data_IF_140248050795
#
_entry.id   IF_140248050795
#
_cell.length_a   1.000
_cell.length_b   1.000
_cell.length_c   1.000
_cell.angle_alpha   90.00
_cell.angle_beta   90.00
_cell.angle_gamma   90.00
#
_symmetry.space_group_name_H-M   'P 1'
#
loop_
_entity.id
_entity.type
_entity.pdbx_description
1 polymer ?
#
# COMPACT_ATOMS: atom_id res chain seq x y z
N UNK A 1 -17.73 -20.74 -21.50
CA UNK A 1 -17.35 -20.37 -20.28
C UNK A 1 -16.17 -18.93 -20.54
N UNK A 2 -15.98 -18.38 -19.44
CA UNK A 2 -15.27 -17.03 -19.82
C UNK A 2 -13.39 -17.31 -19.25
N UNK A 3 -13.20 -17.23 -20.53
CA UNK A 3 -12.05 -17.47 -20.94
C UNK A 3 -10.63 -16.06 -20.74
N UNK A 4 -10.05 -16.43 -19.73
CA UNK A 4 -8.83 -15.70 -18.76
C UNK A 4 -8.01 -15.66 -19.61
N UNK A 5 -7.88 -14.49 -20.51
CA UNK A 5 -6.77 -13.92 -21.59
C UNK A 5 -5.63 -13.54 -20.57
N UNK A 6 -5.53 -12.67 -19.35
CA UNK A 6 -4.37 -12.05 -18.54
C UNK A 6 -4.84 -12.95 -16.99
N UNK A 7 -3.65 -13.20 -16.63
CA UNK A 7 -3.43 -13.49 -15.13
C UNK A 7 -2.78 -12.07 -14.39
N UNK A 8 -3.46 -11.75 -13.28
CA UNK A 8 -3.12 -10.43 -12.63
C UNK A 8 -2.51 -10.82 -11.51
N UNK A 9 -1.40 -10.70 -11.20
CA UNK A 9 -0.81 -10.34 -10.26
C UNK A 9 0.07 -9.52 -9.20
N UNK A 10 -0.20 -9.13 -8.01
CA UNK A 10 -1.16 -9.71 -6.94
C UNK A 10 -2.56 -9.22 -7.46
N UNK A 11 -3.79 -9.49 -7.09
CA UNK A 11 -5.23 -9.30 -7.18
C UNK A 11 -5.72 -7.84 -6.30
N UNK A 12 -4.59 -8.02 -5.33
CA UNK A 12 -5.22 -6.79 -4.17
C UNK A 12 -3.61 -5.39 -4.23
N UNK A 13 -4.02 -4.48 -4.66
CA UNK A 13 -3.15 -3.41 -3.87
C UNK A 13 -2.33 -3.07 -2.70
N UNK A 14 -1.72 -3.30 -1.94
CA UNK A 14 -1.37 -2.22 -1.31
C UNK A 14 -0.19 -1.49 -1.42
N UNK A 15 -0.61 -0.30 -0.49
CA UNK A 15 0.30 0.74 -0.65
C UNK A 15 0.77 1.21 0.79
N UNK A 16 2.00 1.46 0.91
CA UNK A 16 2.40 2.02 2.37
C UNK A 16 1.82 3.39 2.15
N UNK A 17 1.32 4.20 3.04
CA UNK A 17 0.79 5.24 2.87
C UNK A 17 1.74 6.08 4.17
N UNK A 18 1.92 7.34 3.73
CA UNK A 18 3.07 8.35 4.36
C UNK A 18 2.63 9.45 3.71
N UNK A 19 1.79 10.88 4.68
CA UNK A 19 1.61 12.01 4.20
C UNK A 19 2.69 13.04 3.40
N UNK A 20 2.24 13.45 2.52
CA UNK A 20 2.93 13.97 1.51
C UNK A 20 3.87 13.56 0.49
N UNK A 21 4.17 11.94 0.83
CA UNK A 21 5.16 11.18 -0.06
C UNK A 21 4.38 10.54 -1.05
N UNK A 22 4.93 10.02 -2.07
CA UNK A 22 4.32 9.49 -3.09
C UNK A 22 4.63 7.94 -2.77
N UNK A 23 3.59 6.28 -3.06
CA UNK A 23 3.76 4.99 -3.53
C UNK A 23 3.82 4.24 -4.33
N UNK A 24 4.61 3.55 -4.34
CA UNK A 24 4.29 2.54 -5.62
C UNK A 24 4.58 1.23 -5.38
N UNK A 25 3.42 0.06 -6.34
CA UNK A 25 3.10 -1.09 -6.45
C UNK A 25 3.31 -1.71 -7.91
N UNK A 26 3.76 -2.73 -8.02
CA UNK A 26 4.09 -3.11 -9.51
C UNK A 26 2.77 -4.32 -9.83
N UNK A 27 1.83 -4.31 -10.65
CA UNK A 27 1.02 -5.55 -11.09
C UNK A 27 1.66 -6.45 -12.39
N UNK A 28 1.68 -7.59 -12.20
CA UNK A 28 1.92 -8.17 -13.69
C UNK A 28 1.29 -9.26 -13.71
N UNK A 29 0.65 -8.53 -15.50
CA UNK A 29 -0.06 -8.49 -16.35
C UNK A 29 0.38 -10.19 -17.21
N UNK A 30 -0.29 -11.16 -16.75
CA UNK A 30 0.48 -12.53 -17.33
C UNK A 30 -0.37 -13.55 -18.37
N UNK A 31 -0.24 -13.15 -19.65
CA UNK A 31 -0.81 -13.60 -20.87
C UNK A 31 -0.78 -15.37 -20.74
N UNK A 32 -1.56 -16.30 -20.42
CA UNK A 32 -2.11 -17.57 -20.68
C UNK A 32 -2.10 -17.58 -22.36
N UNK A 33 -2.45 -16.85 -22.88
CA UNK A 33 -3.01 -17.28 -24.59
C UNK A 33 -1.96 -17.75 -25.42
N UNK A 34 -1.72 -18.29 -26.83
CA UNK A 34 -1.11 -18.31 -27.64
C UNK A 34 -1.22 -17.12 -28.54
N UNK A 35 -1.39 -15.86 -28.54
CA UNK A 35 -1.90 -14.55 -29.22
C UNK A 35 -1.45 -13.56 -28.39
N UNK A 36 -1.28 -12.76 -29.15
CA UNK A 36 -0.97 -10.93 -28.32
C UNK A 36 -2.11 -10.75 -28.16
N UNK A 37 -2.04 -9.92 -26.64
CA UNK A 37 -3.14 -9.25 -25.87
C UNK A 37 -2.78 -8.00 -25.95
N UNK A 38 -3.74 -7.12 -26.15
CA UNK A 38 -3.83 -5.64 -25.80
C UNK A 38 -4.32 -5.58 -24.43
N UNK A 39 -3.94 -4.44 -23.80
CA UNK A 39 -4.61 -4.37 -22.47
C UNK A 39 -4.89 -3.00 -22.01
N UNK A 40 -5.79 -2.38 -21.16
CA UNK A 40 -6.01 -1.15 -20.82
C UNK A 40 -6.08 -1.38 -19.21
N UNK A 41 -6.13 -0.01 -18.47
CA UNK A 41 -6.25 -0.22 -17.36
C UNK A 41 -6.57 1.28 -16.52
N UNK A 42 -8.08 1.08 -16.00
CA UNK A 42 -8.58 1.86 -15.76
C UNK A 42 -8.48 2.00 -14.39
N UNK A 43 -8.74 2.98 -13.66
CA UNK A 43 -9.42 3.44 -11.93
C UNK A 43 -10.21 4.26 -11.97
N UNK A 44 -10.85 3.85 -10.78
CA UNK A 44 -12.10 5.17 -10.17
C UNK A 44 -11.56 6.64 -9.48
N UNK A 45 -10.47 6.47 -9.56
CA UNK A 45 -10.03 7.79 -8.66
C UNK A 45 -8.34 8.41 -9.54
N UNK A 46 -8.39 8.31 -10.79
CA UNK A 46 -7.52 9.30 -11.54
C UNK A 46 -6.83 10.15 -11.15
N UNK A 47 -7.27 10.96 -9.78
CA UNK A 47 -6.38 12.40 -9.63
C UNK A 47 -5.54 11.22 -8.05
N UNK A 48 -6.16 10.43 -7.67
CA UNK A 48 -5.35 10.03 -6.41
C UNK A 48 -3.84 8.54 -7.20
N UNK A 49 -4.27 8.29 -8.13
CA UNK A 49 -3.51 7.23 -8.89
C UNK A 49 -2.74 7.68 -10.34
N UNK A 50 -1.27 7.13 -10.49
CA UNK A 50 -0.98 7.19 -11.50
C UNK A 50 -0.50 6.03 -12.16
N UNK A 51 -1.16 5.32 -13.51
CA UNK A 51 -0.54 3.95 -13.93
C UNK A 51 0.49 4.40 -15.00
N UNK A 52 1.50 3.39 -15.46
CA UNK A 52 2.23 3.63 -16.22
C UNK A 52 3.28 2.04 -16.41
N UNK A 53 3.30 1.27 -17.86
CA UNK A 53 1.79 2.39 -18.66
C UNK A 53 0.52 1.73 -18.71
N UNK A 54 0.10 2.70 -18.97
CA UNK A 54 -1.50 2.46 -18.65
C UNK A 54 -2.69 1.70 -19.95
N UNK A 55 -1.71 1.37 -21.17
CA UNK A 55 -2.26 0.48 -22.40
C UNK A 55 -0.51 0.03 -22.70
N UNK A 56 -0.94 -1.53 -23.16
CA UNK A 56 0.14 -1.53 -24.21
C UNK A 56 -0.47 -3.27 -25.03
N UNK A 57 0.73 -3.64 -25.40
CA UNK A 57 0.58 -5.40 -26.06
C UNK A 57 1.77 -6.24 -25.41
N UNK A 58 0.51 -7.10 -25.10
CA UNK A 58 1.26 -8.62 -24.36
C UNK A 58 1.56 -9.73 -25.40
N UNK A 59 3.11 -10.12 -25.77
CA UNK A 59 3.34 -11.13 -26.18
C UNK A 59 2.82 -12.41 -26.02
N UNK A 60 2.39 -13.63 -27.00
CA UNK A 60 1.71 -14.80 -26.54
C UNK A 60 3.27 -15.26 -25.39
N UNK A 61 2.87 -16.05 -24.24
CA UNK A 61 2.92 -16.60 -22.93
C UNK A 61 4.27 -15.87 -22.24
N UNK A 62 3.30 -14.34 -22.37
CA UNK A 62 4.69 -12.89 -21.66
C UNK A 62 4.17 -12.85 -20.46
N UNK A 63 4.51 -11.95 -19.73
CA UNK A 63 4.48 -11.02 -18.86
C UNK A 63 4.48 -9.92 -18.94
N UNK A 64 3.81 -8.97 -18.80
CA UNK A 64 3.95 -7.52 -18.55
C UNK A 64 3.73 -6.73 -17.10
N UNK A 65 4.75 -5.97 -16.61
CA UNK A 65 4.51 -5.12 -15.34
C UNK A 65 4.21 -3.59 -15.90
N UNK A 66 3.24 -3.64 -14.55
CA UNK A 66 2.45 -1.77 -14.82
C UNK A 66 2.74 -1.68 -13.35
N UNK A 67 3.37 -0.72 -13.44
CA UNK A 67 3.30 0.27 -12.27
C UNK A 67 2.36 1.27 -11.90
N UNK A 68 1.65 0.99 -10.36
CA UNK A 68 0.46 1.95 -9.70
C UNK A 68 1.02 2.82 -8.94
N UNK A 69 1.65 3.83 -9.05
CA UNK A 69 1.91 5.36 -8.18
C UNK A 69 1.00 6.01 -7.77
N UNK A 70 0.29 5.71 -6.08
CA UNK A 70 -0.24 6.54 -5.45
C UNK A 70 0.46 8.22 -5.08
N UNK A 71 -0.17 9.29 -5.73
CA UNK A 71 0.22 10.79 -5.49
C UNK A 71 0.07 11.14 -4.31
N UNK A 72 1.15 12.12 -4.02
CA UNK A 72 1.07 12.57 -2.36
C UNK A 72 -0.10 13.19 -1.98
N UNK A 73 -0.49 12.90 -0.87
CA UNK A 73 -2.13 13.33 0.15
C UNK A 73 -1.41 14.09 0.90
N UNK A 74 -2.24 15.06 0.84
CA UNK A 74 -2.33 16.45 1.60
C UNK A 74 -3.29 16.00 3.44
N UNK A 75 -4.11 14.99 3.33
CA UNK A 75 -4.50 14.57 4.42
C UNK A 75 -4.93 13.03 4.35
N UNK A 76 -4.84 12.15 5.57
CA UNK A 76 -4.90 11.10 5.88
C UNK A 76 -6.47 10.13 5.37
N UNK A 77 -6.65 9.30 4.89
CA UNK A 77 -7.62 9.07 4.61
C UNK A 77 -8.85 8.39 5.67
N UNK A 78 -10.07 8.89 5.40
CA UNK A 78 -10.44 8.10 7.02
C UNK A 78 -10.56 6.98 7.67
N UNK A 79 -10.20 6.37 8.55
CA UNK A 79 -10.22 5.40 8.76
C UNK A 79 -8.91 4.35 8.18
N UNK A 80 -8.14 5.52 7.80
CA UNK A 80 -6.99 4.94 7.09
C UNK A 80 -7.33 3.19 5.90
N UNK A 81 -8.67 3.70 5.33
CA UNK A 81 -9.20 2.46 4.39
C UNK A 81 -9.21 3.43 2.77
N UNK A 82 -8.68 2.55 1.66
CA UNK A 82 -9.54 3.35 0.80
C UNK A 82 -10.66 1.46 0.01
N UNK A 83 -11.38 2.81 -0.62
CA UNK A 83 -12.42 2.02 -1.68
C UNK A 83 -11.70 2.06 -3.24
N UNK A 84 -10.71 2.33 -3.56
CA UNK A 84 -10.13 2.61 -4.78
C UNK A 84 -10.08 1.40 -5.69
N UNK A 85 -10.75 1.69 -7.17
CA UNK A 85 -10.71 0.48 -7.79
C UNK A 85 -9.93 0.22 -8.72
N UNK A 86 -9.27 -1.10 -9.63
CA UNK A 86 -8.53 -0.81 -10.72
C UNK A 86 -9.19 -2.15 -11.17
N UNK A 87 -9.77 -1.49 -13.14
CA UNK A 87 -9.96 -2.47 -13.93
C UNK A 87 -8.61 -2.38 -15.15
N UNK A 88 -9.08 -3.58 -14.89
CA UNK A 88 -8.00 -4.15 -16.50
C UNK A 88 -9.14 -4.79 -17.52
N UNK A 89 -9.10 -4.08 -18.95
CA UNK A 89 -9.94 -4.47 -20.00
C UNK A 89 -8.50 -5.15 -20.76
N UNK A 90 -8.90 -6.25 -21.27
CA UNK A 90 -7.96 -7.14 -22.64
C UNK A 90 -8.51 -7.03 -23.42
N UNK A 91 -7.88 -7.66 -24.84
CA UNK A 91 -8.58 -7.87 -26.00
C UNK A 91 -7.16 -9.07 -26.37
N UNK A 92 -7.81 -9.80 -27.69
CA UNK A 92 -6.95 -10.54 -27.92
C UNK A 92 -6.30 -9.43 -29.68
N UNK A 93 -5.70 -9.64 -30.16
CA UNK A 93 -4.73 -8.42 -31.06
C UNK A 93 -4.14 -9.27 -32.10
N UNK A 94 -3.84 -8.98 -33.40
CA UNK A 94 -2.92 -9.30 -34.67
C UNK A 94 -1.81 -9.13 -33.92
N UNK A 95 -0.81 -10.30 -34.94
CA UNK A 95 0.30 -9.20 -34.61
C UNK A 95 0.84 -8.59 -35.25
N UNK A 96 1.72 -7.34 -34.44
CA UNK A 96 1.88 -6.27 -35.07
C UNK A 96 1.37 -5.15 -35.00
N UNK A 97 0.25 -5.32 -34.04
CA UNK A 97 -0.68 -4.08 -33.39
C UNK A 97 0.22 -3.09 -32.57
N UNK A 98 -0.10 -2.12 -33.40
CA UNK A 98 0.83 -0.97 -32.07
C UNK A 98 0.19 -0.28 -31.21
N UNK A 99 0.86 0.53 -30.25
CA UNK A 99 0.25 1.20 -29.06
C UNK A 99 -0.66 2.15 -29.29
N UNK A 100 -0.50 2.93 -30.73
CA UNK A 100 -2.01 3.52 -31.45
C UNK A 100 -3.10 3.44 -31.37
N UNK A 101 -2.99 2.08 -31.63
CA UNK A 101 -4.52 1.61 -32.22
C UNK A 101 -4.97 0.71 -31.58
N UNK A 102 -4.56 0.69 -30.01
CA UNK A 102 -5.14 0.21 -28.86
C UNK A 102 -6.47 1.25 -28.59
N UNK A 103 -6.43 2.85 -29.10
CA UNK A 103 -7.30 3.44 -28.49
C UNK A 103 -8.76 3.12 -28.71
N UNK A 104 -9.08 2.92 -30.39
CA UNK A 104 -10.53 2.85 -30.43
C UNK A 104 -10.55 1.08 -30.63
N UNK A 105 -10.02 0.25 -30.77
CA UNK A 105 -10.21 -1.15 -30.36
C UNK A 105 -10.82 -1.62 -29.01
N UNK A 106 -10.79 -0.61 -28.07
CA UNK A 106 -11.10 -0.63 -26.58
C UNK A 106 -12.34 0.08 -26.38
N UNK A 107 -12.89 0.92 -27.16
CA UNK A 107 -14.18 1.90 -26.75
C UNK A 107 -14.84 1.59 -28.02
N UNK A 108 -16.12 1.25 -27.40
CA UNK A 108 -17.56 1.20 -28.53
C UNK A 108 -17.75 0.17 -29.20
N UNK A 109 -18.76 -0.49 -29.78
CA UNK A 109 -19.46 -0.94 -31.15
C UNK A 109 -20.10 -2.67 -30.49
N UNK A 110 -21.20 -2.94 -30.72
CA UNK A 110 -22.13 -4.16 -30.55
C UNK A 110 -21.74 -5.25 -31.51
N UNK A 111 -21.11 -6.69 -30.62
CA UNK A 111 -21.04 -8.05 -31.61
C UNK A 111 -20.57 -8.07 -32.87
N UNK A 112 -19.00 -8.49 -32.77
CA UNK A 112 -18.69 -9.45 -33.83
C UNK A 112 -17.54 -10.29 -33.12
N UNK A 113 -17.51 -11.22 -32.24
CA UNK A 113 -16.30 -12.59 -32.00
C UNK A 113 -15.18 -11.68 -31.09
N UNK A 114 -15.59 -10.95 -30.48
CA UNK A 114 -14.23 -10.54 -29.34
C UNK A 114 -14.74 -10.43 -28.01
N UNK A 115 -14.16 -11.52 -27.34
CA UNK A 115 -14.07 -11.99 -26.08
C UNK A 115 -13.56 -10.81 -25.04
N UNK A 116 -14.28 -9.82 -25.19
CA UNK A 116 -13.31 -8.63 -24.11
C UNK A 116 -13.94 -9.10 -22.19
N UNK A 117 -12.80 -9.76 -22.05
CA UNK A 117 -12.66 -9.99 -20.64
C UNK A 117 -12.46 -7.97 -19.62
N UNK A 118 -13.40 -8.20 -18.42
CA UNK A 118 -13.06 -7.04 -17.38
C UNK A 118 -13.30 -7.95 -16.54
N UNK A 119 -11.29 -7.95 -16.19
CA UNK A 119 -11.03 -8.33 -14.77
C UNK A 119 -10.97 -7.67 -13.74
N UNK A 120 -11.67 -7.30 -12.50
CA UNK A 120 -11.39 -6.96 -11.11
C UNK A 120 -10.52 -6.71 -10.14
N UNK A 121 -9.72 -5.38 -10.74
CA UNK A 121 -8.67 -5.97 -9.48
C UNK A 121 -8.72 -4.85 -8.69
N UNK A 122 -9.41 -5.60 -7.10
CA UNK A 122 -9.66 -5.04 -5.98
C UNK A 122 -8.82 -4.64 -4.93
N UNK A 123 -8.36 -3.09 -4.94
CA UNK A 123 -7.39 -2.49 -4.13
C UNK A 123 -8.14 -2.74 -2.54
N UNK A 124 -7.87 -3.80 -1.85
CA UNK A 124 -7.54 -3.27 -0.20
C UNK A 124 -6.31 -2.59 0.16
N UNK A 125 -6.36 -1.20 -0.13
CA UNK A 125 -5.12 -0.30 0.40
C UNK A 125 -4.99 -0.96 2.09
N UNK A 126 -4.27 -2.05 2.51
CA UNK A 126 -3.67 -2.00 3.64
C UNK A 126 -2.58 -1.13 3.80
N UNK A 127 -2.83 0.06 4.46
CA UNK A 127 -1.86 0.98 4.58
C UNK A 127 -0.42 0.79 5.64
N UNK A 128 0.56 0.53 5.46
CA UNK A 128 1.03 -0.19 6.47
C UNK A 128 1.86 1.59 6.99
N UNK A 129 2.01 1.78 7.97
CA UNK A 129 2.90 3.09 8.40
C UNK A 129 3.92 2.55 8.08
N UNK A 130 4.96 3.76 7.75
CA UNK A 130 6.20 3.26 7.43
C UNK A 130 7.01 3.12 8.91
N UNK A 131 8.05 1.97 9.02
CA UNK A 131 9.14 1.94 10.29
C UNK A 131 9.41 3.52 10.81
N UNK A 132 9.09 3.92 11.80
CA UNK A 132 9.84 5.51 12.12
C UNK A 132 11.63 5.47 12.46
N UNK A 133 12.08 5.86 11.23
CA UNK A 133 13.20 6.29 11.42
C UNK A 133 13.20 7.49 12.42
N UNK A 134 13.83 7.09 13.43
CA UNK A 134 14.10 8.12 14.15
C UNK A 134 15.16 9.17 13.79
N UNK A 135 15.31 10.25 13.19
CA UNK A 135 16.20 11.75 12.73
C UNK A 135 17.53 11.66 13.45
N UNK A 136 18.95 11.34 13.55
CA UNK A 136 19.71 11.89 14.28
C UNK A 136 20.13 12.82 13.14
N UNK A 137 20.16 14.17 13.87
CA UNK A 137 20.52 15.28 13.19
C UNK A 137 21.64 15.90 13.41
N UNK A 138 22.65 16.30 13.14
CA UNK A 138 23.92 16.61 13.28
C UNK A 138 24.17 17.33 14.26
N UNK A 139 25.43 17.19 15.14
CA UNK A 139 26.18 17.91 15.73
C UNK A 139 27.44 17.62 16.02
N UNK A 140 28.54 18.21 15.14
CA UNK A 140 30.16 18.18 15.23
C UNK A 140 30.50 18.82 16.38
N UNK A 141 31.15 18.76 17.16
CA UNK A 141 32.22 19.52 18.03
C UNK A 141 33.42 18.47 18.17
N UNK A 142 34.74 19.15 18.34
CA UNK A 142 35.73 18.45 19.00
C UNK A 142 36.65 18.87 20.33
N UNK A 143 37.00 18.25 21.44
CA UNK A 143 38.28 17.81 20.69
C UNK A 143 38.77 16.73 22.17
N UNK A 144 39.82 16.06 21.98
CA UNK A 144 40.96 15.79 23.54
C UNK A 144 39.97 14.94 24.12
N UNK A 145 40.55 13.36 24.12
CA UNK A 145 41.83 13.38 25.53
C UNK A 145 42.73 11.85 25.39
N UNK A 146 44.18 11.83 24.67
CA UNK A 146 44.80 10.53 24.92
C UNK A 146 45.09 10.37 26.21
N UNK A 147 45.62 9.25 26.71
CA UNK A 147 47.48 8.71 26.74
C UNK A 147 47.35 7.34 25.76
N UNK A 148 48.95 7.15 25.17
CA UNK A 148 49.47 6.08 24.57
C UNK A 148 49.94 4.83 25.33
N UNK A 149 49.86 3.95 24.74
CA UNK A 149 50.73 2.76 24.77
C UNK A 149 50.96 1.71 23.79
N UNK A 150 51.26 1.77 22.88
CA UNK A 150 52.59 0.96 23.27
C UNK A 150 52.91 -0.63 22.75
N UNK A 151 52.91 -1.47 21.82
CA UNK A 151 53.45 -1.99 21.10
C UNK A 151 53.69 -2.24 19.73
N UNK A 152 53.80 -2.37 18.56
CA UNK A 152 54.65 -3.10 17.31
C UNK A 152 53.64 -4.29 17.15
N UNK A 153 53.91 -4.78 16.02
CA UNK A 153 54.65 -4.96 15.39
C UNK A 153 54.29 -4.69 13.36
N UNK A 154 54.84 -4.18 12.25
CA UNK A 154 54.39 -3.98 10.95
C UNK A 154 55.61 -4.88 10.12
N UNK A 155 55.03 -5.61 9.30
CA UNK A 155 55.83 -5.56 7.50
C UNK A 155 55.21 -6.73 7.01
N UNK A 156 55.63 -7.12 5.56
CA UNK A 156 55.39 -6.05 4.30
C UNK A 156 55.38 -7.29 2.98
N UNK A 157 55.46 -6.86 2.07
CA UNK A 157 55.58 -6.96 0.57
C UNK A 157 54.49 -7.56 -0.10
N UNK A 158 53.80 -6.69 -1.36
CA UNK A 158 53.16 -7.97 -2.24
C UNK A 158 53.89 -8.11 -3.24
N UNK A 159 53.19 -9.04 -4.27
CA UNK A 159 53.87 -8.95 -5.99
C UNK A 159 52.41 -9.76 -6.55
N UNK A 160 52.54 -8.98 -7.80
CA UNK A 160 51.52 -9.50 -9.05
C UNK A 160 52.07 -11.10 -9.64
N UNK A 161 51.00 -11.66 -10.22
CA UNK A 161 50.88 -12.31 -11.48
C UNK A 161 50.14 -13.59 -12.02
N UNK A 162 49.99 -13.78 -13.14
CA UNK A 162 49.08 -14.86 -13.58
C UNK A 162 48.19 -15.44 -13.51
N UNK A 163 48.02 -16.05 -14.30
CA UNK A 163 46.88 -17.53 -14.73
C UNK A 163 47.62 -18.46 -15.04
N UNK A 164 47.36 -20.14 -15.24
CA UNK A 164 47.37 -20.86 -16.31
C UNK A 164 47.02 -22.19 -15.43
N UNK A 165 46.06 -22.53 -16.64
CA UNK A 165 45.37 -23.87 -16.15
C UNK A 165 46.06 -25.34 -16.33
N UNK A 166 45.12 -26.40 -15.43
CA UNK A 166 44.76 -27.65 -15.66
C UNK A 166 44.73 -28.29 -14.93
N UNK A 167 43.60 -29.37 -15.08
CA UNK A 167 43.72 -30.41 -14.43
C UNK A 167 43.84 -31.83 -14.98
N UNK A 168 43.01 -32.80 -14.16
CA UNK A 168 42.53 -33.42 -13.41
C UNK A 168 42.36 -35.21 -12.90
N UNK A 169 42.85 -35.06 -10.74
CA UNK A 169 42.70 -36.10 -10.55
C UNK A 169 42.55 -36.66 -8.87
N UNK A 170 41.02 -37.03 -9.39
CA UNK A 170 41.60 -38.24 -7.65
C UNK A 170 41.15 -37.97 -6.08
N UNK A 171 40.63 -38.26 -5.44
CA UNK A 171 40.26 -38.82 -4.41
C UNK A 171 40.79 -38.46 -2.71
N UNK A 172 39.65 -38.12 -2.26
CA UNK A 172 40.07 -38.27 -0.40
C UNK A 172 40.62 -37.30 0.29
N UNK A 173 40.24 -36.41 0.66
CA UNK A 173 40.43 -35.55 1.66
C UNK A 173 38.98 -35.25 2.44
N UNK A 174 38.91 -35.79 3.99
CA UNK A 174 37.91 -36.19 4.75
C UNK A 174 38.14 -34.74 5.37
N UNK A 175 36.91 -33.58 5.25
CA UNK A 175 37.31 -32.21 5.26
C UNK A 175 36.61 -31.77 6.81
N UNK A 176 37.51 -31.19 7.44
CA UNK A 176 37.41 -31.43 9.01
C UNK A 176 36.02 -30.87 9.71
N UNK A 177 35.49 -31.98 10.39
CA UNK A 177 34.09 -31.72 11.14
C UNK A 177 34.01 -30.60 11.69
N UNK A 178 34.92 -30.14 12.70
CA UNK A 178 34.90 -28.50 13.20
C UNK A 178 34.86 -27.18 12.22
N UNK A 179 35.12 -27.02 11.30
CA UNK A 179 34.51 -25.78 11.04
C UNK A 179 33.16 -25.62 10.52
N UNK A 180 32.58 -27.31 9.96
CA UNK A 180 31.24 -26.63 10.09
C UNK A 180 29.94 -26.76 11.57
N UNK A 181 30.79 -27.09 12.10
CA UNK A 181 30.68 -27.17 13.63
C UNK A 181 30.50 -25.54 14.25
N UNK A 182 31.43 -24.55 14.31
CA UNK A 182 31.53 -23.38 14.51
C UNK A 182 31.05 -22.57 13.64
N UNK A 183 30.88 -22.83 12.31
CA UNK A 183 29.77 -21.84 11.45
C UNK A 183 28.63 -22.22 11.78
N UNK A 184 28.07 -23.18 12.30
CA UNK A 184 26.25 -23.52 12.66
C UNK A 184 25.97 -22.93 13.88
N UNK A 185 27.25 -23.04 14.83
CA UNK A 185 26.97 -22.41 16.34
C UNK A 185 27.07 -20.60 16.23
N UNK A 186 27.69 -20.37 14.68
CA UNK A 186 27.91 -18.81 14.54
C UNK A 186 26.29 -18.49 13.92
N UNK A 187 25.75 -19.12 13.24
CA UNK A 187 24.55 -18.86 12.67
C UNK A 187 23.34 -19.03 13.62
N UNK A 188 23.68 -19.99 14.65
CA UNK A 188 22.47 -19.77 15.69
C UNK A 188 22.30 -19.33 16.40
N UNK A 189 23.52 -18.30 16.97
CA UNK A 189 23.72 -16.91 17.51
C UNK A 189 23.14 -15.33 16.59
N UNK A 190 23.08 -15.59 14.90
CA UNK A 190 22.89 -15.12 14.68
C UNK A 190 21.17 -14.89 14.32
N UNK A 191 20.38 -16.10 14.77
CA UNK A 191 18.90 -16.67 15.03
C UNK A 191 18.32 -16.20 15.96
N UNK A 192 19.19 -16.22 17.28
CA UNK A 192 19.13 -15.92 18.78
C UNK A 192 18.95 -14.29 18.64
N UNK A 193 19.58 -13.62 18.05
CA UNK A 193 19.83 -12.20 18.23
C UNK A 193 18.47 -11.45 17.15
N UNK A 194 18.59 -12.29 16.00
CA UNK A 194 17.05 -11.72 15.29
C UNK A 194 15.61 -12.22 15.83
N UNK A 195 15.73 -13.58 16.67
CA UNK A 195 15.04 -13.61 17.40
C UNK A 195 13.96 -12.60 18.78
N UNK A 196 15.33 -11.97 19.00
CA UNK A 196 14.67 -10.85 20.10
C UNK A 196 14.73 -9.88 19.70
N UNK A 197 15.18 -9.51 18.68
CA UNK A 197 14.57 -8.01 17.59
C UNK A 197 13.34 -8.32 17.05
N UNK A 198 12.99 -9.49 16.64
CA UNK A 198 11.40 -9.67 16.40
C UNK A 198 10.40 -9.60 17.87
N UNK A 199 10.85 -10.76 18.58
CA UNK A 199 9.69 -10.29 20.01
C UNK A 199 9.80 -8.62 20.51
N UNK A 200 10.74 -7.99 20.51
CA UNK A 200 10.88 -6.65 20.97
C UNK A 200 9.76 -5.76 19.80
N UNK A 201 9.80 -6.63 18.93
CA UNK A 201 9.15 -5.66 18.39
C UNK A 201 7.61 -6.16 18.07
N UNK A 202 7.02 -7.17 18.09
CA UNK A 202 5.74 -7.62 18.66
C UNK A 202 5.78 -7.37 19.49
N UNK A 203 6.24 -7.39 21.00
CA UNK A 203 5.65 -6.54 22.03
C UNK A 203 5.19 -4.81 22.20
N UNK A 204 6.23 -4.31 21.66
CA UNK A 204 5.94 -2.59 20.99
C UNK A 204 4.61 -2.28 20.60
N UNK A 205 4.31 -3.30 19.28
CA UNK A 205 3.10 -3.34 18.61
C UNK A 205 2.32 -3.84 19.08
N UNK A 206 2.03 -4.99 20.24
CA UNK A 206 0.95 -4.75 20.95
C UNK A 206 0.66 -4.29 21.80
N UNK A 207 1.69 -2.70 22.23
CA UNK A 207 1.43 -2.14 23.28
C UNK A 207 0.81 -1.03 22.49
N UNK A 208 1.13 -0.57 21.53
CA UNK A 208 0.26 0.24 20.33
C UNK A 208 -0.68 -0.12 20.08
N UNK A 209 -1.15 -1.49 19.55
CA UNK A 209 -2.52 -1.91 19.09
C UNK A 209 -3.37 -1.57 20.54
N UNK A 210 -2.58 -2.28 22.30
CA UNK A 210 -3.33 -1.73 23.46
C UNK A 210 -3.70 -0.19 23.23
N UNK A 211 -3.22 0.96 23.12
CA UNK A 211 -3.26 2.14 23.19
C UNK A 211 -4.82 2.57 22.27
N UNK A 212 -4.17 2.09 21.33
CA UNK A 212 -5.20 2.55 19.94
C UNK A 212 -6.43 1.80 20.83
N UNK A 213 -6.53 0.79 20.85
CA UNK A 213 -7.80 0.04 21.52
C UNK A 213 -8.63 1.19 22.64
N UNK A 214 -7.91 1.24 23.55
CA UNK A 214 -8.53 2.28 24.99
C UNK A 214 -8.57 3.55 24.28
N UNK A 215 -7.70 4.48 23.62
CA UNK A 215 -8.59 5.42 22.93
C UNK A 215 -9.69 5.31 21.83
N UNK A 216 -9.71 4.30 20.87
CA UNK A 216 -11.22 4.01 20.53
C UNK A 216 -12.10 3.71 21.28
N UNK A 217 -12.26 2.71 22.58
CA UNK A 217 -12.97 2.62 23.67
C UNK A 217 -13.62 4.17 24.34
N UNK A 218 -12.61 5.12 24.37
CA UNK A 218 -13.00 6.86 24.94
C UNK A 218 -14.40 7.42 24.21
N UNK A 219 -13.43 7.60 22.25
CA UNK A 219 -14.31 8.13 21.53
C UNK A 219 -15.65 7.56 20.85
N UNK A 220 -15.58 5.90 21.49
CA UNK A 220 -17.06 4.96 21.01
C UNK A 220 -17.97 5.68 22.21
N UNK A 221 -17.29 6.45 23.42
CA UNK A 221 -18.09 6.37 24.49
C UNK A 221 -18.74 7.56 24.46
N UNK A 222 -17.86 9.13 24.48
CA UNK A 222 -17.62 10.27 24.18
C UNK A 222 -18.80 10.55 23.11
N UNK A 223 -19.39 9.84 22.32
CA UNK A 223 -20.02 9.97 20.72
C UNK A 223 -20.92 9.44 21.03
N UNK A 224 -21.21 8.21 22.00
CA UNK A 224 -22.54 8.20 23.02
C UNK A 224 -23.33 9.21 24.01
N UNK A 225 -22.37 9.87 24.37
CA UNK A 225 -22.82 10.96 25.43
C UNK A 225 -23.57 12.22 25.06
N UNK A 226 -22.72 12.14 23.42
CA UNK A 226 -23.22 13.54 22.63
C UNK A 226 -24.24 12.86 21.99
N UNK A 227 -24.57 11.16 21.42
CA UNK A 227 -25.83 11.09 20.93
C UNK A 227 -27.38 11.32 21.91
N UNK A 228 -26.86 11.10 23.39
CA UNK A 228 -27.65 10.87 24.36
C UNK A 228 -28.42 12.31 24.33
N UNK A 229 -27.55 13.20 23.99
CA UNK A 229 -27.47 14.25 24.73
C UNK A 229 -28.28 15.29 23.56
N UNK A 230 -27.87 14.99 22.33
CA UNK A 230 -29.06 15.58 20.96
C UNK A 230 -30.12 15.16 20.85
N UNK A 231 -30.91 13.94 21.17
CA UNK A 231 -32.00 13.33 21.76
C UNK A 231 -32.72 13.88 22.67
N UNK A 232 -32.32 15.16 23.48
CA UNK A 232 -32.74 15.71 24.91
C UNK A 232 -32.77 17.38 24.58
N UNK A 233 -32.53 17.20 23.49
CA UNK A 233 -32.41 18.78 23.07
C UNK A 233 -33.47 19.38 21.71
N UNK A 234 -34.35 17.89 21.47
CA UNK A 234 -35.50 18.20 20.29
C UNK A 234 -36.63 18.42 20.71
N UNK A 235 -36.93 19.35 21.93
CA UNK A 235 -38.68 19.95 22.20
C UNK A 235 -38.60 20.79 21.68
N UNK A 236 -39.25 20.71 20.11
CA UNK A 236 -39.51 21.87 19.12
C UNK A 236 -40.93 21.60 19.73
N UNK A 237 -41.40 22.52 20.28
CA UNK A 237 -42.75 23.06 20.33
C UNK A 237 -43.37 23.96 19.45
N UNK A 238 -44.10 23.17 18.60
CA UNK A 238 -44.81 23.99 17.06
C UNK A 238 -46.09 23.60 17.85
N UNK A 239 -47.08 24.26 16.82
CA UNK A 239 -47.16 25.95 16.68
C UNK A 239 -48.91 25.73 17.72
N UNK A 240 -49.09 25.07 18.54
CA UNK A 240 -50.36 25.65 19.42
C UNK A 240 -50.25 26.84 20.19
N UNK A 241 -49.21 27.65 20.44
CA UNK A 241 -49.44 28.70 20.91
C UNK A 241 -49.83 29.64 20.27
N UNK A 242 -49.20 29.93 18.38
CA UNK A 242 -49.07 30.57 17.71
C UNK A 242 -50.74 30.85 16.88
N UNK A 243 -51.38 29.33 16.57
CA UNK A 243 -52.65 29.35 16.67
C UNK A 243 -53.51 30.05 17.58
N UNK A 244 -53.43 29.87 18.95
CA UNK A 244 -54.32 30.22 20.12
C UNK A 244 -54.03 32.38 19.96
N UNK A 245 -52.71 32.78 19.76
CA UNK A 245 -52.67 34.20 19.77
C UNK A 245 -53.29 34.41 18.32
N UNK A 246 -53.02 34.20 17.15
CA UNK A 246 -54.12 34.67 16.39
C UNK A 246 -55.37 34.47 16.59
N UNK A 247 -56.03 33.58 17.08
CA UNK A 247 -57.43 33.45 17.36
C UNK A 247 -58.01 34.31 18.28
N UNK A 248 -56.59 34.64 19.02
CA UNK A 248 -57.32 35.95 20.24
C UNK A 248 -56.99 36.77 19.70
N UNK A 249 -56.19 37.59 18.95
CA UNK A 249 -55.93 38.64 18.39
C UNK A 249 -57.79 38.89 17.06
N UNK A 250 -58.12 37.58 16.40
CA UNK A 250 -58.91 37.95 15.56
C UNK A 250 -60.16 37.85 16.40
N UNK A 251 -60.65 37.49 17.50
CA UNK A 251 -61.40 37.91 18.41
C UNK A 251 -61.34 39.29 18.83
N UNK A 252 -60.72 40.13 19.24
CA UNK A 252 -60.06 41.37 19.79
C UNK A 252 -60.23 41.93 18.77
N UNK A 253 -59.99 41.88 17.47
CA UNK A 253 -60.16 42.98 16.72
C UNK A 253 -61.54 42.64 15.90
N UNK A 254 -62.19 41.45 15.89
CA UNK A 254 -63.80 41.92 15.58
C UNK A 254 -64.34 42.23 16.93
N UNK A 255 -64.34 42.19 18.44
CA UNK A 255 -65.05 43.21 19.11
C UNK A 255 -64.86 44.32 18.99
N UNK A 256 -63.60 44.89 18.54
CA UNK A 256 -63.40 46.73 18.59
C UNK A 256 -64.13 47.06 17.05
N UNK A 257 -64.10 46.10 16.52
CA UNK A 257 -65.00 46.60 14.96
C UNK A 257 -66.41 46.33 15.34
N UNK A 258 -66.62 46.04 16.01
CA UNK A 258 -68.63 45.76 16.54
C UNK A 258 -68.97 47.24 17.39
N UNK A 259 -68.15 47.27 18.41
CA UNK A 259 -68.46 48.77 19.17
C UNK A 259 -68.49 49.87 19.00
#
# INVERSE_FOLDING_TARGET
>A
MTTELLEIQPRLLKFTFELKKQSSCSVVLANKTEQYVAFKVKTTSPRKYIVRPNSGVIKPKSSFSVTVTMQPQKVAPPEMQSKDKFLVQSSLVPYGTSEDEISPTIKEGPCSDTLAQRDRVDSGVENIPPPQRVSEDMEVLEAEMIPQSHLKETNETGTRHLCNGNGPTNETDWQDPNLTLEELKSKLRVMDIKLKEADLTVEKLTEERRAIKREKEKLDRDLELLRKSRTKKVQVGFPLLYLATVALISVIVGFLASS
#
